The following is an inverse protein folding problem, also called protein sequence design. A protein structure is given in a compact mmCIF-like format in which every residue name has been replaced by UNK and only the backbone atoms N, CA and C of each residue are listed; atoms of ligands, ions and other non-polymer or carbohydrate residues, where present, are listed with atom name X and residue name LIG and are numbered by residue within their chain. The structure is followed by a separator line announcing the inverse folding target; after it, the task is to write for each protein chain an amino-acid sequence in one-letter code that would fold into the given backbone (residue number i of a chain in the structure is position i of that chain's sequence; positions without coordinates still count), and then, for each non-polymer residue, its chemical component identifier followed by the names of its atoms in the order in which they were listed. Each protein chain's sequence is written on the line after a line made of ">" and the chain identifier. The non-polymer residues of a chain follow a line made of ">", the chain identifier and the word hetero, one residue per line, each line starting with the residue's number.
data_IF_085997425408
#
_entry.id   IF_085997425408
#
_cell.length_a   1.000
_cell.length_b   1.000
_cell.length_c   1.000
_cell.angle_alpha   90.00
_cell.angle_beta   90.00
_cell.angle_gamma   90.00
#
_symmetry.space_group_name_H-M   'P 1'
#
loop_
_entity.id
_entity.type
_entity.pdbx_description
1 polymer ?
#
# COMPACT_ATOMS: atom_id res chain seq x y z
N UNK A 1 -5.60 -26.43 24.74
CA UNK A 1 -6.01 -24.48 25.19
C UNK A 1 -6.47 -23.83 23.91
N UNK A 2 -7.23 -23.76 23.68
CA UNK A 2 -7.64 -22.86 22.53
C UNK A 2 -6.47 -21.74 21.93
N UNK A 3 -5.88 -21.63 21.29
CA UNK A 3 -5.87 -20.95 19.86
C UNK A 3 -5.23 -19.32 20.36
N UNK A 4 -3.94 -19.19 20.51
CA UNK A 4 -3.04 -18.28 20.73
C UNK A 4 -2.46 -17.59 18.70
N UNK A 5 -3.34 -18.47 17.87
CA UNK A 5 -3.64 -18.12 16.73
C UNK A 5 -4.58 -16.96 16.61
N UNK A 6 -3.91 -15.41 15.82
CA UNK A 6 -4.93 -14.43 15.53
C UNK A 6 -5.04 -13.32 16.61
N UNK A 7 -3.60 -12.89 16.79
CA UNK A 7 -3.13 -11.10 16.93
C UNK A 7 -2.05 -11.28 15.62
N UNK A 8 -2.98 -11.54 14.47
CA UNK A 8 -2.14 -10.71 13.63
C UNK A 8 -2.91 -9.45 13.13
N UNK A 9 -2.41 -8.54 14.51
CA UNK A 9 -2.24 -7.24 13.85
C UNK A 9 -1.41 -7.12 12.97
N UNK A 10 -2.06 -6.75 11.72
CA UNK A 10 -1.52 -6.85 10.31
C UNK A 10 -0.81 -5.39 11.11
N UNK A 11 0.50 -5.32 11.27
CA UNK A 11 0.93 -4.09 11.48
C UNK A 11 1.27 -3.47 9.90
N UNK A 12 1.54 -2.30 10.64
CA UNK A 12 1.61 -1.04 9.22
C UNK A 12 2.15 -1.91 7.62
N UNK A 13 3.52 -2.33 8.06
CA UNK A 13 3.92 -3.31 7.07
C UNK A 13 3.02 -4.19 6.01
N UNK A 14 2.10 -4.52 6.99
CA UNK A 14 1.08 -5.79 6.13
C UNK A 14 0.58 -4.97 5.25
N UNK A 15 -0.09 -4.03 5.63
CA UNK A 15 -1.17 -3.49 4.92
C UNK A 15 -0.36 -2.67 3.67
N UNK A 16 0.68 -2.00 3.43
CA UNK A 16 1.66 -1.72 2.70
C UNK A 16 1.64 -2.52 1.82
N UNK A 17 2.28 -3.86 2.25
CA UNK A 17 2.78 -5.63 1.57
C UNK A 17 1.58 -5.70 0.39
N UNK A 18 0.25 -5.59 0.96
CA UNK A 18 -0.76 -5.96 0.10
C UNK A 18 -1.42 -4.77 -0.91
N UNK A 19 -1.34 -3.54 -0.30
CA UNK A 19 -1.44 -2.18 -1.55
C UNK A 19 -0.39 -2.08 -2.59
N UNK A 20 0.73 -2.86 -2.58
CA UNK A 20 1.73 -2.78 -3.15
C UNK A 20 1.54 -3.58 -4.03
N UNK A 21 0.88 -4.69 -3.78
CA UNK A 21 0.63 -6.12 -4.71
C UNK A 21 -0.54 -5.75 -5.80
N UNK A 22 -1.62 -4.93 -5.21
CA UNK A 22 -2.90 -4.34 -5.69
C UNK A 22 -2.04 -3.23 -6.85
N UNK A 23 -1.50 -2.49 -6.70
CA UNK A 23 -0.67 -1.46 -7.34
C UNK A 23 0.07 -1.54 -8.54
N UNK A 24 0.73 -3.36 -8.39
CA UNK A 24 1.32 -4.27 -9.22
C UNK A 24 0.64 -5.01 -10.39
N UNK A 25 -0.81 -5.00 -9.80
CA UNK A 25 -1.73 -5.96 -10.22
C UNK A 25 -2.35 -5.27 -11.64
N UNK A 26 -2.59 -4.02 -10.93
CA UNK A 26 -3.24 -2.72 -12.07
C UNK A 26 -2.67 -2.56 -12.65
N UNK A 27 -1.19 -2.10 -12.17
CA UNK A 27 -0.10 -1.91 -13.73
C UNK A 27 -0.48 -2.59 -14.59
N UNK A 28 -0.27 -3.96 -14.15
CA UNK A 28 0.12 -5.22 -15.25
C UNK A 28 -1.09 -5.07 -16.35
N UNK A 29 -2.07 -4.97 -15.79
CA UNK A 29 -3.53 -5.33 -16.50
C UNK A 29 -3.95 -3.90 -17.17
N UNK A 30 -3.05 -2.79 -16.64
CA UNK A 30 -3.35 -1.73 -17.71
C UNK A 30 -2.12 -1.72 -18.78
N UNK A 31 -1.28 -1.84 -18.14
CA UNK A 31 -0.32 -1.88 -18.98
C UNK A 31 -0.23 -2.81 -20.80
N UNK A 32 -1.38 -4.13 -20.36
CA UNK A 32 -1.32 -5.34 -21.14
C UNK A 32 0.43 -5.60 -21.24
N UNK A 33 0.73 -6.19 -20.47
CA UNK A 33 2.34 -6.09 -20.61
C UNK A 33 2.71 -6.82 -19.33
N UNK A 34 4.10 -7.68 -19.00
CA UNK A 34 4.61 -7.83 -17.94
C UNK A 34 6.09 -6.90 -18.23
N UNK A 35 6.26 -6.57 -18.76
CA UNK A 35 7.35 -5.24 -19.30
C UNK A 35 7.38 -4.23 -18.31
N UNK A 36 8.65 -4.50 -17.58
CA UNK A 36 9.10 -3.77 -16.28
C UNK A 36 8.16 -1.77 -16.42
N UNK A 37 9.34 -1.44 -17.96
CA UNK A 37 8.89 0.10 -18.27
C UNK A 37 7.33 0.41 -18.48
N UNK A 38 6.85 -0.53 -19.27
CA UNK A 38 5.09 -0.47 -18.91
C UNK A 38 4.33 -0.55 -18.24
N UNK A 39 4.97 -1.46 -17.38
CA UNK A 39 3.92 -1.50 -16.32
C UNK A 39 4.35 -0.26 -15.29
N UNK A 40 5.71 0.23 -15.23
CA UNK A 40 5.71 1.67 -14.11
C UNK A 40 5.28 2.93 -14.75
N UNK A 41 5.23 3.07 -16.43
CA UNK A 41 4.38 3.59 -17.24
C UNK A 41 2.86 4.06 -16.99
N UNK A 42 2.10 2.77 -16.62
CA UNK A 42 0.98 2.64 -16.49
C UNK A 42 0.52 2.86 -15.08
N UNK A 43 1.68 2.72 -13.93
CA UNK A 43 1.24 2.89 -12.48
C UNK A 43 1.34 4.44 -12.51
N UNK A 44 2.26 5.39 -13.35
CA UNK A 44 2.02 6.69 -13.06
C UNK A 44 1.08 7.23 -13.87
N UNK A 45 0.17 6.79 -14.84
CA UNK A 45 -0.24 7.79 -15.69
C UNK A 45 -1.65 7.56 -15.54
N UNK A 46 -2.13 6.80 -14.43
CA UNK A 46 -3.92 6.91 -13.56
C UNK A 46 -3.83 6.79 -11.91
N UNK A 47 -4.78 7.11 -11.57
CA UNK A 47 -5.44 7.12 -10.30
C UNK A 47 -5.62 5.69 -9.88
N UNK A 48 -4.94 4.96 -8.80
CA UNK A 48 -5.05 3.19 -8.69
C UNK A 48 -5.78 3.27 -7.42
N UNK A 49 -7.14 2.46 -7.62
CA UNK A 49 -8.14 2.21 -6.29
C UNK A 49 -7.16 1.26 -5.31
N UNK A 50 -7.12 1.39 -4.12
CA UNK A 50 -6.44 0.55 -3.19
C UNK A 50 -7.31 0.49 -1.80
N UNK A 51 -6.78 -0.31 -0.82
CA UNK A 51 -7.22 -0.40 0.29
C UNK A 51 -6.88 1.15 1.00
N UNK A 52 -5.74 2.30 0.62
CA UNK A 52 -5.24 3.18 0.80
C UNK A 52 -5.87 4.17 0.01
N UNK A 53 -7.43 4.17 -0.13
CA UNK A 53 -7.72 5.08 -1.54
C UNK A 53 -6.98 4.96 -2.91
N UNK A 54 -7.57 5.93 -3.27
CA UNK A 54 -7.17 6.39 -4.99
C UNK A 54 -5.33 6.69 -4.70
N UNK A 55 -4.14 5.67 -4.63
CA UNK A 55 -2.83 6.33 -5.07
C UNK A 55 -2.70 7.45 -6.41
N UNK A 56 -1.78 8.09 -6.49
CA UNK A 56 -1.31 8.57 -7.69
C UNK A 56 0.73 8.65 -7.52
N UNK A 57 1.35 8.46 -8.05
CA UNK A 57 3.01 8.66 -8.28
C UNK A 57 2.98 10.02 -9.06
N UNK A 58 4.23 9.94 -8.48
CA UNK A 58 5.26 11.11 -8.96
C UNK A 58 5.87 10.40 -10.58
N UNK A 59 6.43 11.31 -11.65
CA UNK A 59 7.60 10.55 -12.10
C UNK A 59 8.59 10.09 -11.65
N UNK A 60 8.74 10.39 -10.89
CA UNK A 60 10.54 9.43 -10.13
C UNK A 60 9.76 8.24 -8.91
N UNK A 61 7.96 8.04 -8.76
CA UNK A 61 7.72 7.01 -8.25
C UNK A 61 7.34 7.08 -6.95
N UNK A 62 7.22 8.16 -6.41
CA UNK A 62 6.90 8.80 -4.93
C UNK A 62 5.13 9.03 -5.08
N UNK A 63 4.61 8.61 -4.00
CA UNK A 63 3.02 9.29 -3.86
C UNK A 63 2.69 10.74 -3.99
N UNK A 64 2.11 11.36 -4.97
CA UNK A 64 1.84 12.19 -4.91
C UNK A 64 1.02 13.11 -3.47
N UNK A 65 0.33 12.29 -2.34
CA UNK A 65 -0.39 12.66 -1.62
C UNK A 65 -0.13 11.54 -0.68
N UNK A 66 1.24 11.27 0.07
CA UNK A 66 1.52 10.13 0.87
C UNK A 66 0.73 10.95 2.33
N UNK A 67 -0.33 9.97 2.70
CA UNK A 67 -0.72 10.07 3.82
C UNK A 67 0.07 9.75 5.04
N UNK A 68 0.33 10.29 6.04
CA UNK A 68 0.96 10.44 7.29
C UNK A 68 0.33 10.19 8.63
N UNK A 69 0.68 8.89 9.02
CA UNK A 69 -0.10 8.34 10.48
C UNK A 69 1.30 8.60 11.59
N UNK A 70 0.59 8.88 12.65
CA UNK A 70 1.56 9.37 13.37
C UNK A 70 0.90 8.71 14.32
N UNK A 71 1.83 7.46 15.19
CA UNK A 71 1.54 6.37 15.62
C UNK A 71 2.02 7.01 17.59
N UNK A 72 1.48 6.34 18.90
CA UNK A 72 2.07 6.67 20.15
C UNK A 72 2.40 5.34 21.15
N UNK A 73 3.36 4.89 21.41
CA UNK A 73 3.25 4.10 22.30
C UNK A 73 2.25 3.91 23.29
N UNK A 74 1.36 3.08 23.65
CA UNK A 74 0.69 3.04 24.76
C UNK A 74 0.35 1.92 25.31
N UNK A 75 1.04 1.65 26.79
CA UNK A 75 0.91 -0.01 27.51
C UNK A 75 2.02 -0.89 26.53
N UNK A 76 3.23 -0.21 25.71
CA UNK A 76 3.81 -1.27 24.89
C UNK A 76 3.56 -1.64 23.70
N UNK A 77 2.14 -0.77 23.22
CA UNK A 77 1.46 -1.42 22.05
C UNK A 77 1.55 -0.44 20.96
N UNK A 78 1.37 0.17 19.48
CA UNK A 78 1.47 0.94 18.92
C UNK A 78 -0.09 1.66 18.34
N UNK A 79 -0.40 2.91 19.26
CA UNK A 79 -1.62 2.98 18.74
C UNK A 79 -1.54 4.32 17.83
N UNK A 80 -2.64 4.57 17.11
CA UNK A 80 -2.94 5.54 16.23
C UNK A 80 -3.30 6.60 16.82
N UNK A 81 -2.87 7.57 16.23
CA UNK A 81 -3.28 9.22 16.87
C UNK A 81 -4.17 9.75 16.05
N UNK A 82 -5.36 10.10 16.40
CA UNK A 82 -6.70 10.97 15.89
C UNK A 82 -5.93 12.03 15.66
#
# INVERSE_FOLDING_TARGET
>A
GLSAVEYRNPDTYSVNGYVAMQVLADGVRQADSLAANNVADAIRGETLETLLDGLRYTENGDLQDPQIWIYQVVDGEFEQVE
#
